data_IF_421022307629
#
_entry.id   IF_421022307629
#
_cell.length_a   1.000
_cell.length_b   1.000
_cell.length_c   1.000
_cell.angle_alpha   90.00
_cell.angle_beta   90.00
_cell.angle_gamma   90.00
#
_symmetry.space_group_name_H-M   'P 1'
#
loop_
_entity.id
_entity.type
_entity.pdbx_description
1 polymer ?
#
# COMPACT_ATOMS: atom_id res chain seq x y z
N UNK A 1 -21.68 14.16 -9.77
CA UNK A 1 -20.05 14.57 -10.30
C UNK A 1 -19.25 14.59 -9.69
N UNK A 2 -18.34 14.17 -9.34
CA UNK A 2 -16.87 15.01 -8.85
C UNK A 2 -16.15 15.17 -9.69
N UNK A 3 -15.34 16.16 -9.35
CA UNK A 3 -13.93 17.02 -10.33
C UNK A 3 -13.22 16.78 -9.44
N UNK A 4 -11.86 16.25 -9.26
CA UNK A 4 -11.15 15.68 -9.14
C UNK A 4 -9.58 16.58 -9.94
N UNK A 5 -10.04 17.76 -10.28
CA UNK A 5 -8.83 17.91 -10.94
C UNK A 5 -6.97 18.02 -10.36
N UNK A 6 -6.32 17.41 -11.38
CA UNK A 6 -4.82 17.33 -11.14
C UNK A 6 -3.94 17.25 -12.52
N UNK A 7 -3.18 17.99 -12.44
CA UNK A 7 -1.97 17.55 -13.61
C UNK A 7 -1.62 16.56 -13.82
N UNK A 8 -1.19 16.28 -14.79
CA UNK A 8 -0.72 14.68 -15.60
C UNK A 8 1.21 15.38 -15.46
N UNK A 9 1.84 15.10 -14.73
CA UNK A 9 3.05 15.85 -14.52
C UNK A 9 4.32 14.53 -13.90
N UNK A 10 3.35 13.15 -13.79
CA UNK A 10 4.47 12.34 -13.39
C UNK A 10 5.16 12.10 -12.20
N UNK A 11 4.47 13.61 -11.41
CA UNK A 11 4.84 13.59 -9.61
C UNK A 11 3.82 12.28 -9.05
N UNK A 12 4.41 12.20 -8.01
CA UNK A 12 3.31 11.91 -6.72
C UNK A 12 1.79 12.52 -6.36
N UNK A 13 1.26 12.30 -5.92
CA UNK A 13 -0.38 13.01 -6.03
C UNK A 13 -0.71 12.99 -4.02
N UNK A 14 -1.01 13.87 -3.84
CA UNK A 14 -1.39 13.82 -2.52
C UNK A 14 -2.59 12.21 -1.80
N UNK A 15 -3.00 11.76 -1.11
CA UNK A 15 -3.07 10.79 -0.91
C UNK A 15 -4.69 11.41 -0.82
N UNK A 16 -5.34 12.30 -0.42
CA UNK A 16 -6.27 13.53 -0.18
C UNK A 16 -7.37 13.42 -1.67
N UNK A 17 -6.35 13.77 -2.81
CA UNK A 17 -6.72 13.32 -3.97
C UNK A 17 -7.62 12.19 -4.33
N UNK A 18 -7.08 10.86 -3.99
CA UNK A 18 -7.24 9.20 -4.37
C UNK A 18 -8.88 9.58 -3.22
N UNK A 19 -8.59 9.85 -1.81
CA UNK A 19 -9.43 9.48 -0.92
C UNK A 19 -11.05 10.14 -1.42
N UNK A 20 -10.99 11.85 -1.95
CA UNK A 20 -11.96 11.91 -2.44
C UNK A 20 -12.60 10.92 -3.38
N UNK A 21 -12.09 10.61 -4.15
CA UNK A 21 -12.35 9.75 -5.72
C UNK A 21 -12.90 8.65 -5.37
N UNK A 22 -12.14 7.92 -4.46
CA UNK A 22 -12.55 6.69 -3.43
C UNK A 22 -13.70 7.27 -2.50
N UNK A 23 -14.17 7.91 -2.18
CA UNK A 23 -15.08 8.12 -1.24
C UNK A 23 -16.55 8.35 -2.09
N UNK A 24 -16.50 9.06 -3.06
CA UNK A 24 -17.08 9.24 -3.82
C UNK A 24 -17.43 7.93 -4.67
N UNK A 25 -16.44 7.10 -5.28
CA UNK A 25 -16.47 5.93 -6.11
C UNK A 25 -17.37 4.82 -5.36
N UNK A 26 -17.12 4.53 -4.03
CA UNK A 26 -17.72 3.27 -3.14
C UNK A 26 -18.83 3.78 -2.94
N UNK A 27 -19.57 5.28 -2.45
CA UNK A 27 -20.62 5.60 -2.08
C UNK A 27 -21.69 5.74 -3.38
N UNK A 28 -20.73 5.95 -4.67
CA UNK A 28 -22.19 5.75 -6.04
C UNK A 28 -21.74 4.14 -6.29
N UNK A 29 -21.38 3.12 -6.00
CA UNK A 29 -21.28 1.82 -5.75
C UNK A 29 -22.27 0.95 -5.44
N UNK A 30 -22.48 1.61 -4.37
CA UNK A 30 -23.51 0.97 -3.04
C UNK A 30 -24.66 1.12 -3.74
N UNK A 31 -25.09 1.84 -4.83
CA UNK A 31 -26.64 1.81 -5.44
C UNK A 31 -26.55 0.71 -6.23
N UNK A 32 -27.54 -0.60 -6.76
CA UNK A 32 -27.46 -1.34 -7.32
C UNK A 32 -27.89 -0.86 -8.25
N UNK A 33 -27.45 -1.48 -9.89
CA UNK A 33 -27.37 -0.88 -10.84
C UNK A 33 -27.00 0.13 -11.33
N UNK A 34 -25.85 0.68 -10.58
CA UNK A 34 -25.31 2.20 -10.40
C UNK A 34 -24.02 1.97 -11.64
N UNK A 35 -23.39 3.07 -12.54
CA UNK A 35 -21.92 2.57 -12.99
C UNK A 35 -21.43 3.75 -12.74
N UNK A 36 -19.88 3.98 -12.53
CA UNK A 36 -18.97 5.24 -12.17
C UNK A 36 -18.33 5.04 -13.48
N UNK A 37 -18.28 6.17 -14.36
CA UNK A 37 -17.35 6.73 -15.18
C UNK A 37 -16.10 7.22 -14.57
N UNK A 38 -14.55 6.27 -14.62
CA UNK A 38 -13.88 7.76 -14.13
C UNK A 38 -12.70 8.04 -15.63
N UNK A 39 -12.76 9.20 -15.68
CA UNK A 39 -11.71 9.72 -16.78
C UNK A 39 -11.27 10.84 -16.93
N UNK A 40 -10.52 11.26 -17.83
CA UNK A 40 -9.89 12.36 -17.60
C UNK A 40 -9.25 12.46 -19.30
N UNK A 41 -8.25 13.69 -19.75
CA UNK A 41 -8.13 14.09 -21.04
C UNK A 41 -8.00 12.49 -22.18
N UNK A 42 -7.13 12.02 -22.06
CA UNK A 42 -6.78 10.97 -22.95
C UNK A 42 -7.22 9.25 -22.46
N UNK A 43 -7.13 9.25 -20.88
CA UNK A 43 -7.79 7.87 -20.09
C UNK A 43 -6.66 7.07 -20.08
N UNK A 44 -5.37 7.71 -20.21
CA UNK A 44 -3.97 6.80 -19.97
C UNK A 44 -3.42 6.80 -18.58
N UNK A 45 -3.10 7.70 -17.72
CA UNK A 45 -2.27 7.97 -16.57
C UNK A 45 -3.51 8.10 -15.29
N UNK A 46 -4.06 8.98 -15.35
CA UNK A 46 -4.85 9.73 -13.80
C UNK A 46 -6.08 8.71 -13.48
N UNK A 47 -6.70 9.29 -14.71
CA UNK A 47 -8.38 7.98 -14.76
C UNK A 47 -7.79 6.74 -14.39
N UNK A 48 -7.32 5.64 -14.70
CA UNK A 48 -6.72 4.61 -14.11
C UNK A 48 -6.07 4.42 -13.08
N UNK A 49 -5.11 5.62 -12.59
CA UNK A 49 -4.71 5.14 -11.58
C UNK A 49 -5.97 5.70 -10.46
N UNK A 50 -6.85 6.54 -10.77
CA UNK A 50 -8.06 6.34 -10.06
C UNK A 50 -8.83 5.61 -9.97
N UNK A 51 -8.89 4.78 -10.86
CA UNK A 51 -9.43 3.55 -10.86
C UNK A 51 -9.20 2.18 -9.94
N UNK A 52 -7.50 2.64 -10.22
CA UNK A 52 -6.62 1.53 -9.41
C UNK A 52 -7.08 1.63 -7.75
N UNK A 53 -6.92 2.70 -7.29
CA UNK A 53 -7.43 3.43 -5.61
C UNK A 53 -8.74 2.70 -5.57
N UNK A 54 -9.27 3.14 -6.35
CA UNK A 54 -11.13 2.55 -6.25
C UNK A 54 -11.06 1.15 -5.97
N UNK A 55 -10.31 0.31 -7.25
CA UNK A 55 -10.36 -1.18 -6.76
C UNK A 55 -9.68 -1.79 -5.56
N UNK A 56 -8.75 -1.06 -5.49
CA UNK A 56 -7.79 -1.34 -3.92
C UNK A 56 -8.56 -0.95 -2.88
N UNK A 57 -9.29 -0.05 -2.86
CA UNK A 57 -10.38 0.34 -1.56
C UNK A 57 -11.38 -0.77 -1.55
N UNK A 58 -11.78 -1.33 -2.70
CA UNK A 58 -12.85 -2.61 -2.72
C UNK A 58 -12.66 -4.22 -1.94
N UNK A 59 -10.94 -3.78 -1.93
CA UNK A 59 -9.96 -5.35 -1.30
C UNK A 59 -9.13 -5.81 -2.54
N UNK A 60 -9.66 -5.38 -4.00
CA UNK A 60 -8.53 -5.72 -4.96
C UNK A 60 -6.85 -5.93 -4.53
N UNK A 61 -6.01 -6.83 -4.42
CA UNK A 61 -5.09 -6.82 -5.10
C UNK A 61 -4.27 -5.56 -6.00
N UNK A 62 -3.70 -4.85 -5.83
CA UNK A 62 -2.79 -3.56 -6.93
C UNK A 62 -2.39 -4.30 -7.87
N UNK A 63 -1.60 -5.48 -8.15
CA UNK A 63 -1.49 -6.19 -9.07
C UNK A 63 -2.21 -6.52 -10.14
N UNK A 64 -3.39 -6.96 -9.27
CA UNK A 64 -4.61 -7.50 -10.12
C UNK A 64 -5.28 -6.44 -10.13
N UNK A 65 -5.71 -5.67 -10.16
CA UNK A 65 -6.36 -5.03 -10.05
C UNK A 65 -5.74 -3.72 -11.63
N UNK A 66 -4.39 -3.43 -11.25
CA UNK A 66 -3.80 -2.87 -12.48
C UNK A 66 -3.55 -3.73 -13.80
N UNK A 67 -3.65 -5.22 -14.29
CA UNK A 67 -3.80 -6.30 -14.99
C UNK A 67 -4.62 -6.23 -15.66
N UNK A 68 -6.38 -5.66 -14.44
CA UNK A 68 -7.73 -6.21 -15.27
C UNK A 68 -7.77 -4.71 -16.25
N UNK A 69 -7.12 -3.45 -15.44
CA UNK A 69 -7.07 -2.42 -15.91
C UNK A 69 -6.38 -2.15 -16.96
N UNK A 70 -5.14 -2.70 -17.32
CA UNK A 70 -5.08 -2.71 -18.88
C UNK A 70 -5.37 -3.75 -19.59
N UNK A 71 -6.02 -4.70 -19.45
CA UNK A 71 -6.49 -6.01 -19.98
C UNK A 71 -7.92 -4.84 -21.05
N UNK A 72 -8.37 -4.26 -19.65
CA UNK A 72 -9.70 -3.69 -20.47
C UNK A 72 -9.43 -2.33 -21.31
N UNK A 73 -8.36 -1.66 -20.80
CA UNK A 73 -7.85 -0.28 -21.77
C UNK A 73 -6.13 -0.72 -22.50
N UNK A 74 -5.85 -1.37 -23.07
CA UNK A 74 -4.05 -1.67 -23.62
C UNK A 74 -3.39 -0.52 -23.25
N UNK A 75 -4.26 0.92 -24.04
CA UNK A 75 -3.26 1.79 -23.97
C UNK A 75 -3.12 2.69 -22.36
N UNK A 76 -3.20 1.99 -21.42
CA UNK A 76 -2.79 2.55 -20.00
C UNK A 76 -1.44 2.19 -19.28
N UNK A 77 -0.74 3.25 -18.79
CA UNK A 77 0.24 3.17 -18.90
C UNK A 77 0.06 3.95 -16.95
N UNK A 78 0.89 2.93 -16.03
CA UNK A 78 0.92 3.73 -14.66
C UNK A 78 2.57 3.65 -14.05
N UNK A 79 2.20 4.60 -14.16
CA UNK A 79 3.27 5.72 -13.86
C UNK A 79 3.60 5.55 -12.44
N UNK A 80 4.89 4.98 -11.76
CA UNK A 80 5.49 4.41 -11.09
C UNK A 80 4.83 5.67 -10.06
N UNK A 81 5.32 6.74 -10.11
CA UNK A 81 5.01 7.66 -8.98
C UNK A 81 3.46 7.71 -8.75
N UNK A 82 2.30 7.48 -9.44
CA UNK A 82 0.72 7.54 -9.35
C UNK A 82 0.99 6.31 -8.53
N UNK A 83 1.43 5.11 -9.11
CA UNK A 83 1.20 3.52 -8.08
C UNK A 83 1.35 3.61 -6.52
N UNK A 84 2.47 4.44 -6.50
CA UNK A 84 2.94 4.79 -5.03
C UNK A 84 2.00 5.44 -4.27
N UNK A 85 1.49 6.40 -4.82
CA UNK A 85 0.56 7.82 -4.42
C UNK A 85 -0.73 6.73 -3.92
N UNK A 86 -1.24 6.01 -5.25
CA UNK A 86 -2.52 5.34 -4.82
C UNK A 86 -1.56 3.89 -3.39
N UNK A 87 -1.07 3.36 -3.58
CA UNK A 87 -0.53 2.55 -2.45
C UNK A 87 -0.46 3.53 -0.83
N UNK A 88 0.28 4.65 -1.03
CA UNK A 88 0.23 5.40 0.36
C UNK A 88 -1.18 5.90 0.41
N UNK A 89 -1.78 6.59 -0.03
CA UNK A 89 -3.45 6.70 0.33
C UNK A 89 -4.10 5.50 0.38
N UNK A 90 -3.90 4.35 0.34
CA UNK A 90 -4.58 3.05 0.79
C UNK A 90 -3.85 2.65 1.90
N UNK A 91 -2.53 2.70 2.54
CA UNK A 91 -2.43 2.85 3.53
C UNK A 91 -2.50 3.39 4.88
N UNK A 92 -2.46 4.36 4.49
CA UNK A 92 -3.34 5.83 5.60
C UNK A 92 -4.74 6.05 5.35
N UNK A 93 -5.67 4.79 4.58
CA UNK A 93 -6.92 4.81 4.49
C UNK A 93 -7.02 3.88 5.35
N UNK A 94 -6.20 2.98 5.53
CA UNK A 94 -6.11 1.19 6.53
C UNK A 94 -5.80 1.72 8.00
N UNK A 95 -5.03 2.76 7.66
CA UNK A 95 -4.56 3.09 9.49
C UNK A 95 -5.81 4.01 10.12
N UNK A 96 -6.55 4.52 9.11
CA UNK A 96 -7.61 5.55 9.92
C UNK A 96 -8.47 4.72 10.40
N UNK A 97 -8.91 3.25 9.80
CA UNK A 97 -10.34 2.69 10.02
C UNK A 97 -10.04 1.87 10.81
N UNK A 98 -8.55 0.87 11.46
CA UNK A 98 -8.35 0.40 11.93
C UNK A 98 -7.08 0.42 12.64
N UNK A 99 -6.67 1.65 13.45
CA UNK A 99 -4.93 1.98 13.87
C UNK A 99 -4.63 0.46 14.89
N UNK A 100 -5.23 -0.29 15.38
CA UNK A 100 -5.04 -1.30 16.72
C UNK A 100 -4.10 -2.35 15.85
N UNK A 101 -5.08 -2.50 14.50
CA UNK A 101 -4.60 -3.98 14.12
C UNK A 101 -2.97 -3.84 13.39
N UNK A 102 -2.52 -2.59 13.11
CA UNK A 102 -1.36 -2.84 12.84
C UNK A 102 0.60 -1.88 13.65
N UNK A 103 -0.29 -1.71 15.20
CA UNK A 103 0.33 -1.65 16.03
C UNK A 103 0.70 -2.89 16.60
N UNK A 104 0.06 -3.93 16.39
CA UNK A 104 0.11 -5.61 16.54
C UNK A 104 1.30 -6.68 15.56
N UNK A 105 1.40 -5.27 14.10
CA UNK A 105 2.13 -6.23 13.05
C UNK A 105 3.45 -5.77 12.84
N UNK A 106 3.75 -5.29 14.18
CA UNK A 106 5.11 -4.25 14.03
C UNK A 106 6.29 -5.43 14.83
N UNK A 107 7.71 -6.01 13.83
CA UNK A 107 8.42 -6.90 14.15
C UNK A 107 9.34 -6.20 15.48
N UNK A 108 9.17 -6.86 16.39
CA UNK A 108 9.55 -6.13 18.38
C UNK A 108 10.60 -5.95 17.79
N UNK A 109 11.16 -4.34 17.58
CA UNK A 109 12.65 -4.17 18.03
C UNK A 109 13.53 -4.22 18.90
N UNK A 110 13.56 -5.38 19.32
CA UNK A 110 14.63 -6.07 20.61
C UNK A 110 15.77 -7.09 20.08
N UNK A 111 16.71 -7.11 19.52
CA UNK A 111 17.49 -7.90 19.70
C UNK A 111 17.87 -8.99 20.73
N UNK A 112 17.26 -10.09 21.12
CA UNK A 112 17.02 -10.88 22.38
C UNK A 112 18.53 -10.40 22.24
N UNK A 113 19.79 -10.64 23.50
CA UNK A 113 21.51 -10.52 24.01
C UNK A 113 21.43 -11.90 23.50
N UNK A 114 21.78 -12.44 22.90
CA UNK A 114 22.76 -13.72 22.33
C UNK A 114 23.61 -14.49 23.58
N UNK A 115 22.68 -15.30 24.46
CA UNK A 115 23.43 -16.08 25.51
C UNK A 115 24.58 -17.38 25.28
N UNK A 116 25.58 -16.50 25.05
CA UNK A 116 27.16 -17.30 24.89
C UNK A 116 27.03 -18.57 25.60
N UNK A 117 27.16 -19.63 25.23
CA UNK A 117 27.21 -20.73 25.97
C UNK A 117 28.57 -21.04 26.21
N UNK A 118 28.16 -20.85 28.33
CA UNK A 118 30.23 -21.45 28.63
C UNK A 118 30.11 -22.58 28.64
N UNK A 119 31.07 -23.26 27.91
CA UNK A 119 31.73 -24.27 27.34
C UNK A 119 32.51 -24.18 28.87
N UNK A 120 32.46 -25.43 29.11
CA UNK A 120 33.01 -26.32 30.46
C UNK A 120 34.02 -27.37 29.66
N UNK A 121 35.06 -27.19 29.97
CA UNK A 121 36.28 -28.12 30.16
C UNK A 121 36.92 -28.21 31.06
N UNK A 122 37.05 -29.02 31.38
CA UNK A 122 38.11 -29.61 32.39
C UNK A 122 39.82 -29.55 32.13
N UNK A 123 40.75 -28.70 33.04
CA UNK A 123 41.92 -29.72 33.03
C UNK A 123 42.55 -29.52 34.40
N UNK A 124 43.24 -30.56 35.00
CA UNK A 124 43.37 -30.65 36.10
C UNK A 124 45.24 -30.49 36.48
N UNK A 125 44.99 -29.94 37.52
CA UNK A 125 46.42 -29.72 38.12
C UNK A 125 47.50 -30.53 37.93
N UNK A 126 48.83 -30.54 38.55
CA UNK A 126 49.15 -29.75 39.66
C UNK A 126 51.07 -29.42 39.38
N UNK A 127 51.70 -27.98 40.23
CA UNK A 127 52.82 -28.42 40.99
C UNK A 127 53.39 -27.36 41.85
N UNK A 128 54.11 -28.21 43.05
CA UNK A 128 54.87 -27.76 44.08
C UNK A 128 55.18 -26.45 43.93
N UNK A 129 55.77 -26.12 45.13
CA UNK A 129 57.35 -25.40 45.70
C UNK A 129 57.46 -24.18 45.56
N UNK A 130 57.73 -23.39 46.34
CA UNK A 130 58.83 -22.78 47.40
C UNK A 130 57.86 -21.71 48.18
#
# INVERSE_FOLDING_TARGET
MLFNGTYNDFQPKPAELFERGVEFGLRALRRPGSRLLVHCTLGMHRAPAMALAILGAMGWPLPVAMQTIQKCRPVVYFADAYVDSVRECLEQRAWKQDPAAKLQSSPSSHPEPARTPVSLSEQSEPVDAA
#
